data_IF_095336510772
#
_entry.id   IF_095336510772
#
_cell.length_a   1.000
_cell.length_b   1.000
_cell.length_c   1.000
_cell.angle_alpha   90.00
_cell.angle_beta   90.00
_cell.angle_gamma   90.00
#
_symmetry.space_group_name_H-M   'P 1'
#
loop_
_entity.id
_entity.type
_entity.pdbx_description
1 polymer ?
#
# COMPACT_ATOMS: atom_id res chain seq x y z
N UNK A 1 -2.01 17.19 8.19
CA UNK A 1 -1.94 15.82 8.73
C UNK A 1 -0.75 15.37 8.78
N UNK A 2 -0.47 14.85 9.64
CA UNK A 2 0.71 14.00 10.04
C UNK A 2 0.34 12.54 10.02
N UNK A 3 0.73 12.08 8.75
CA UNK A 3 1.06 10.21 8.54
C UNK A 3 2.78 9.89 8.74
N UNK A 4 2.01 8.89 9.44
CA UNK A 4 3.68 8.10 9.43
C UNK A 4 3.29 7.14 9.15
N UNK A 5 4.25 6.50 8.12
CA UNK A 5 4.10 5.18 7.78
C UNK A 5 5.42 4.58 8.01
N UNK A 6 5.50 3.34 8.19
CA UNK A 6 6.58 2.51 8.90
C UNK A 6 6.69 1.14 8.16
N UNK A 7 7.54 0.77 7.12
CA UNK A 7 7.56 -0.69 6.50
C UNK A 7 7.63 -1.82 7.65
N UNK A 8 6.67 -2.31 8.11
CA UNK A 8 6.31 -3.78 9.03
C UNK A 8 7.06 -5.32 8.29
N UNK A 9 6.57 -5.02 6.88
CA UNK A 9 7.12 -6.22 6.39
C UNK A 9 7.46 -5.96 5.39
N UNK A 10 9.16 -6.74 4.59
CA UNK A 10 9.46 -6.40 3.15
C UNK A 10 9.88 -7.32 2.72
N UNK A 11 9.64 -8.00 1.55
CA UNK A 11 9.82 -9.42 1.10
C UNK A 11 10.66 -9.17 -0.82
N UNK A 12 11.07 -10.01 -0.92
CA UNK A 12 11.82 -9.77 -2.89
C UNK A 12 11.00 -8.97 -3.56
N UNK A 13 9.59 -9.43 -3.37
CA UNK A 13 8.21 -9.18 -4.54
C UNK A 13 7.22 -8.20 -3.82
N UNK A 14 7.27 -7.93 -2.07
CA UNK A 14 6.12 -7.41 -1.75
C UNK A 14 6.61 -6.58 -0.45
N UNK A 15 5.89 -5.52 0.13
CA UNK A 15 6.46 -4.58 0.91
C UNK A 15 4.82 -4.56 1.71
N UNK A 16 4.83 -4.20 2.75
CA UNK A 16 3.82 -4.51 4.06
C UNK A 16 4.42 -2.99 4.89
N UNK A 17 3.31 -1.71 4.45
CA UNK A 17 3.33 -0.56 5.71
C UNK A 17 2.50 -0.29 6.67
N UNK A 18 2.32 -0.19 7.73
CA UNK A 18 1.64 0.01 8.46
C UNK A 18 1.54 1.97 8.69
N UNK A 19 0.56 2.61 8.56
CA UNK A 19 0.05 4.00 8.32
C UNK A 19 -0.97 3.94 9.22
N UNK A 20 -0.09 5.13 10.09
CA UNK A 20 -0.95 5.82 11.14
C UNK A 20 -1.14 7.51 10.96
N UNK A 21 -2.36 7.08 11.01
CA UNK A 21 -3.28 8.58 10.61
C UNK A 21 -4.44 8.82 11.93
N UNK A 22 -4.02 9.84 12.30
CA UNK A 22 -3.93 10.74 13.96
C UNK A 22 -3.96 9.52 14.53
N UNK A 23 -3.73 10.40 16.00
CA UNK A 23 -3.41 9.37 17.03
C UNK A 23 -3.88 7.28 17.38
N UNK A 24 -4.40 7.48 17.14
CA UNK A 24 -5.73 5.92 17.14
C UNK A 24 -5.77 4.83 15.91
N UNK A 25 -5.94 6.00 14.60
CA UNK A 25 -6.33 5.11 13.31
C UNK A 25 -5.03 4.45 13.08
N UNK A 26 -5.24 3.05 12.15
CA UNK A 26 -3.76 2.37 11.63
C UNK A 26 -4.84 1.62 10.56
N UNK A 27 -3.46 1.90 9.40
CA UNK A 27 -4.34 1.37 8.15
C UNK A 27 -3.25 0.51 7.69
N UNK A 28 -3.25 -0.16 6.79
CA UNK A 28 -1.95 -1.25 6.28
C UNK A 28 -2.03 -1.19 4.75
N UNK A 29 -1.22 -0.93 4.37
CA UNK A 29 -0.59 -0.32 2.62
C UNK A 29 0.08 -1.91 2.36
N UNK A 30 -0.38 -2.59 0.91
CA UNK A 30 -0.03 -3.90 0.74
C UNK A 30 0.87 -3.80 -0.66
N UNK A 31 2.14 -3.69 -0.96
CA UNK A 31 2.14 -3.47 -2.70
C UNK A 31 2.90 -4.70 -2.90
N UNK A 32 3.02 -5.22 -4.06
CA UNK A 32 3.18 -6.79 -4.36
C UNK A 32 3.54 -6.50 -5.68
N UNK A 33 4.94 -6.81 -6.20
CA UNK A 33 5.01 -7.24 -7.59
C UNK A 33 4.65 -8.06 -8.23
N UNK A 34 3.22 -7.83 -8.94
CA UNK A 34 2.85 -8.79 -9.13
C UNK A 34 2.41 -7.96 -10.72
N UNK A 35 1.42 -9.05 -11.48
CA UNK A 35 0.48 -8.63 -12.43
C UNK A 35 -0.56 -8.31 -12.41
N UNK A 36 -1.51 -6.85 -12.62
CA UNK A 36 -2.23 -6.25 -12.03
C UNK A 36 -3.73 -7.15 -12.22
N UNK A 37 -3.63 -8.42 -11.44
CA UNK A 37 -4.71 -9.50 -11.25
C UNK A 37 -5.04 -9.27 -9.99
N UNK A 38 -6.79 -9.23 -10.07
CA UNK A 38 -7.64 -9.12 -8.88
C UNK A 38 -7.84 -10.39 -8.06
N UNK A 39 -7.39 -11.72 -8.77
CA UNK A 39 -7.98 -12.83 -8.40
C UNK A 39 -6.30 -13.19 -7.50
N UNK A 40 -4.98 -12.51 -8.05
CA UNK A 40 -4.13 -12.56 -6.91
C UNK A 40 -4.40 -12.09 -5.61
N UNK A 41 -4.93 -10.51 -5.54
CA UNK A 41 -5.70 -10.03 -5.00
C UNK A 41 -6.01 -10.97 -3.59
N UNK A 42 -6.91 -11.31 -4.12
CA UNK A 42 -7.96 -12.78 -2.85
C UNK A 42 -6.98 -13.69 -2.38
N UNK A 43 -5.88 -13.56 -2.68
CA UNK A 43 -4.55 -14.52 -2.21
C UNK A 43 -3.61 -13.52 -1.59
N UNK A 44 -3.55 -12.64 -1.69
CA UNK A 44 -2.27 -11.52 -0.68
C UNK A 44 -2.97 -10.96 0.26
N UNK A 45 -4.45 -10.65 0.19
CA UNK A 45 -5.44 -9.95 1.39
C UNK A 45 -5.93 -11.09 1.86
N UNK A 46 -5.79 -11.41 3.42
CA UNK A 46 -6.24 -12.34 4.37
C UNK A 46 -7.82 -12.06 4.57
N UNK A 47 -8.66 -13.17 4.22
CA UNK A 47 -9.99 -12.91 4.33
C UNK A 47 -10.38 -11.76 5.72
N UNK A 48 -9.83 -12.24 6.80
CA UNK A 48 -10.09 -11.53 7.96
C UNK A 48 -10.12 -10.12 7.95
N UNK A 49 -9.12 -9.24 7.09
CA UNK A 49 -9.38 -7.64 6.70
C UNK A 49 -10.61 -7.55 5.88
N UNK A 50 -11.19 -8.18 5.28
CA UNK A 50 -12.40 -7.73 4.52
C UNK A 50 -13.27 -8.13 5.81
N UNK A 51 -13.61 -9.16 6.39
CA UNK A 51 -14.44 -9.38 7.83
C UNK A 51 -14.21 -8.26 8.59
N UNK A 52 -12.83 -7.72 8.92
CA UNK A 52 -12.82 -6.40 9.77
C UNK A 52 -13.58 -5.42 9.98
N UNK A 53 -14.44 -5.46 8.95
CA UNK A 53 -15.45 -4.09 8.49
C UNK A 53 -15.02 -2.95 8.20
N UNK A 54 -13.01 -2.35 7.66
CA UNK A 54 -12.95 -1.77 6.48
C UNK A 54 -12.86 -2.04 5.18
N UNK A 55 -12.82 -1.24 4.24
CA UNK A 55 -12.80 -1.66 3.05
C UNK A 55 -11.47 -1.86 2.23
N UNK A 56 -11.15 -2.45 1.54
CA UNK A 56 -10.34 -3.21 0.71
C UNK A 56 -10.24 -2.07 -0.72
N UNK A 57 -8.93 -1.31 -0.54
CA UNK A 57 -8.47 -0.61 -2.02
C UNK A 57 -8.28 -0.83 -2.47
N UNK A 58 -7.69 -1.54 -3.75
CA UNK A 58 -7.09 -1.99 -4.45
C UNK A 58 -7.02 -1.12 -5.41
N UNK A 59 -5.34 -0.78 -5.70
CA UNK A 59 -4.89 -0.12 -7.02
C UNK A 59 -3.46 -0.49 -7.56
N UNK A 60 -4.07 -0.94 -9.37
CA UNK A 60 -3.30 -1.30 -9.95
C UNK A 60 -1.90 -0.42 -10.90
N UNK A 61 -1.09 -0.23 -9.88
CA UNK A 61 -0.13 0.61 -10.45
C UNK A 61 0.87 -0.10 -12.22
N UNK A 62 0.30 0.36 -12.97
CA UNK A 62 1.12 -0.17 -14.40
C UNK A 62 2.32 0.43 -14.37
N UNK A 63 2.76 1.90 -14.08
CA UNK A 63 4.08 2.74 -14.44
C UNK A 63 4.43 3.41 -12.90
N UNK A 64 5.44 3.91 -13.03
CA UNK A 64 5.78 4.81 -11.41
C UNK A 64 5.00 6.08 -11.78
N UNK A 65 5.12 6.48 -12.84
CA UNK A 65 4.40 7.79 -13.08
C UNK A 65 2.78 7.76 -12.57
N UNK A 66 1.92 6.52 -12.48
CA UNK A 66 0.78 6.94 -11.88
C UNK A 66 0.90 6.55 -10.44
N UNK A 67 1.65 6.43 -9.83
CA UNK A 67 1.85 5.83 -8.03
C UNK A 67 1.74 7.18 -7.64
N UNK A 68 2.02 8.68 -8.01
CA UNK A 68 1.57 9.71 -6.59
C UNK A 68 0.32 9.81 -7.08
N UNK A 69 -0.42 9.78 -8.01
CA UNK A 69 -1.85 10.14 -8.42
C UNK A 69 -3.06 8.66 -7.74
N UNK A 70 -2.48 7.52 -7.60
CA UNK A 70 -3.17 6.66 -7.21
C UNK A 70 -3.05 6.74 -5.35
N UNK A 71 -1.86 7.22 -4.93
CA UNK A 71 -1.63 6.79 -3.69
C UNK A 71 -2.44 8.12 -2.78
N UNK A 72 -2.18 9.37 -3.64
CA UNK A 72 -3.19 10.60 -3.33
C UNK A 72 -4.36 10.30 -3.44
N UNK A 73 -5.21 10.08 -4.45
CA UNK A 73 -6.70 9.33 -4.26
C UNK A 73 -7.20 8.11 -3.64
N UNK A 74 -6.50 7.27 -2.97
CA UNK A 74 -6.63 6.47 -2.17
C UNK A 74 -6.51 7.70 -0.49
N UNK A 75 -5.07 7.87 -0.48
CA UNK A 75 -5.15 8.42 0.87
C UNK A 75 -6.21 9.44 1.18
N UNK A 76 -7.12 10.15 0.15
CA UNK A 76 -7.89 11.04 0.44
C UNK A 76 -9.40 10.27 0.44
N UNK A 77 -9.63 8.63 0.19
CA UNK A 77 -10.58 7.71 -0.07
C UNK A 77 -10.56 7.23 1.52
N UNK A 78 -9.62 6.71 1.35
CA UNK A 78 -8.95 6.49 3.07
C UNK A 78 -9.64 5.95 4.14
N UNK A 79 -10.19 5.39 5.08
CA UNK A 79 -10.98 5.76 6.65
C UNK A 79 -10.25 4.70 7.17
N UNK A 80 -10.59 5.13 8.66
CA UNK A 80 -10.26 4.72 9.70
C UNK A 80 -10.23 3.01 9.57
N UNK A 81 -9.05 2.28 9.61
CA UNK A 81 -9.77 0.83 9.80
C UNK A 81 -9.56 -0.03 7.85
N UNK A 82 -9.59 0.60 6.90
CA UNK A 82 -9.26 0.91 5.50
C UNK A 82 -7.96 -0.12 5.32
N UNK A 83 -8.07 -1.18 4.40
CA UNK A 83 -7.07 -1.89 3.81
C UNK A 83 -6.18 -1.25 2.33
N UNK A 84 -5.35 -1.11 2.41
CA UNK A 84 -5.20 -0.76 0.59
C UNK A 84 -3.99 -1.51 0.29
N UNK A 85 -4.26 -2.55 -0.81
CA UNK A 85 -3.02 -2.97 -1.98
C UNK A 85 -2.94 -2.07 -3.20
N UNK A 86 -1.69 -2.01 -3.35
CA UNK A 86 -0.80 -1.72 -4.47
C UNK A 86 -0.12 -2.76 -5.24
N UNK A 87 -0.94 -3.06 -6.33
CA UNK A 87 -0.27 -4.52 -7.34
C UNK A 87 0.66 -3.45 -8.57
N UNK A 88 1.85 -3.86 -8.25
CA UNK A 88 2.77 -2.88 -8.83
C UNK A 88 3.29 -4.18 -9.90
N UNK A 89 2.83 -3.34 -11.37
CA UNK A 89 4.13 -3.97 -12.58
C UNK A 89 4.91 -4.63 -12.66
N UNK A 90 6.38 -3.33 -11.78
CA UNK A 90 7.66 -3.61 -11.45
C UNK A 90 8.19 -3.25 -10.50
N UNK A 91 9.46 -3.55 -9.93
CA UNK A 91 10.00 -2.84 -8.36
C UNK A 91 9.80 -1.30 -8.47
N UNK A 92 10.27 -0.53 -9.96
CA UNK A 92 10.04 0.92 -10.45
C UNK A 92 8.54 1.58 -9.13
N UNK A 93 7.62 0.89 -9.87
CA UNK A 93 6.25 1.52 -9.23
C UNK A 93 6.31 0.89 -8.14
N UNK A 94 6.78 0.37 -7.30
CA UNK A 94 7.08 0.22 -5.62
C UNK A 94 7.57 0.73 -5.01
N UNK A 95 8.52 1.38 -5.68
CA UNK A 95 10.02 2.58 -4.98
C UNK A 95 9.43 3.97 -5.35
N UNK A 96 8.61 4.38 -6.41
CA UNK A 96 7.36 5.55 -6.80
C UNK A 96 6.28 5.45 -5.37
N UNK A 97 5.43 4.54 -5.40
CA UNK A 97 4.59 4.12 -3.91
C UNK A 97 4.97 4.56 -2.35
N UNK A 98 5.92 4.27 -2.13
CA UNK A 98 7.20 4.36 -1.26
C UNK A 98 7.68 5.65 -0.78
N UNK A 99 7.77 5.94 -2.23
CA UNK A 99 8.90 7.65 -1.75
C UNK A 99 7.39 8.53 -1.50
N UNK A 100 6.51 8.47 -1.75
CA UNK A 100 5.03 9.09 -1.74
C UNK A 100 4.63 9.07 -0.27
N UNK A 101 5.12 7.90 0.01
CA UNK A 101 4.88 7.48 1.76
C UNK A 101 6.02 7.84 2.40
N UNK A 102 7.31 8.51 2.05
CA UNK A 102 8.13 9.32 2.68
C UNK A 102 9.47 7.84 2.78
N UNK A 103 9.15 6.46 2.61
CA UNK A 103 9.75 5.54 2.75
C UNK A 103 10.85 5.58 1.10
N UNK A 104 12.01 6.55 2.02
CA UNK A 104 12.80 6.51 0.60
C UNK A 104 13.89 5.52 0.73
N UNK A 105 13.87 4.18 0.17
CA UNK A 105 15.13 3.44 0.25
C UNK A 105 15.12 2.87 1.77
N UNK A 106 15.20 1.33 1.97
CA UNK A 106 15.70 0.31 2.95
C UNK A 106 16.65 0.44 2.97
N UNK A 107 17.80 0.98 2.03
CA UNK A 107 19.17 0.89 1.63
C UNK A 107 20.08 2.13 2.42
N UNK A 108 19.31 3.42 3.24
CA UNK A 108 19.98 4.57 2.99
C UNK A 108 20.39 3.84 4.91
N UNK A 109 21.31 3.34 5.00
CA UNK A 109 22.05 2.76 6.46
C UNK A 109 23.02 4.05 6.54
#
# INVERSE_FOLDING_TARGET
MQIQSQIIEQTDSAYVLEITLEEEHKVWAYLAISEPDLDAVAHIVPPEQFEAGGDVHVMAIAQPEDAPQEVEDVLFSMNPNDTVVFLCADQASILAVLNEFGQTDPSSN
#
